data_IF_783945408216
#
_entry.id   IF_783945408216
#
_cell.length_a   1.000
_cell.length_b   1.000
_cell.length_c   1.000
_cell.angle_alpha   90.00
_cell.angle_beta   90.00
_cell.angle_gamma   90.00
#
_symmetry.space_group_name_H-M   'P 1'
#
loop_
_entity.id
_entity.type
_entity.pdbx_description
1 polymer ?
#
# COMPACT_ATOMS: atom_id res chain seq x y z
N UNK A 1 -14.65 -1.38 8.71
CA UNK A 1 -14.95 -0.98 9.56
C UNK A 1 -15.47 0.27 9.69
N UNK A 2 -16.28 0.79 9.88
CA UNK A 2 -16.71 1.96 9.68
C UNK A 2 -16.97 2.22 8.52
N UNK A 3 -17.92 1.74 7.13
CA UNK A 3 -17.66 1.82 6.03
C UNK A 3 -16.48 1.31 5.41
N UNK A 4 -14.72 1.57 5.68
CA UNK A 4 -14.26 1.39 5.02
C UNK A 4 -13.80 0.36 4.97
N UNK A 5 -12.88 0.04 3.62
CA UNK A 5 -12.11 -1.45 3.40
C UNK A 5 -10.96 -1.28 4.10
N UNK A 6 -10.22 -2.15 4.86
CA UNK A 6 -9.34 -2.28 5.52
C UNK A 6 -8.51 -3.30 4.79
N UNK A 7 -7.01 -3.12 4.61
CA UNK A 7 -6.27 -4.14 3.73
C UNK A 7 -4.97 -4.17 4.70
N UNK A 8 -4.61 -5.36 5.22
CA UNK A 8 -3.56 -5.92 6.03
C UNK A 8 -2.29 -6.03 4.89
N UNK A 9 -1.55 -5.57 4.73
CA UNK A 9 -0.39 -5.30 3.69
C UNK A 9 0.35 -6.59 3.82
N UNK A 10 0.87 -7.08 4.86
CA UNK A 10 1.68 -8.25 5.30
C UNK A 10 3.05 -7.51 4.56
N UNK A 11 4.02 -8.06 3.54
CA UNK A 11 5.06 -7.89 2.99
C UNK A 11 5.06 -7.38 1.50
N UNK A 12 3.78 -7.36 1.04
CA UNK A 12 3.51 -6.96 -0.26
C UNK A 12 3.59 -5.12 -0.50
N UNK A 13 3.86 -5.00 1.03
CA UNK A 13 4.00 -3.09 0.74
C UNK A 13 5.07 -2.87 2.25
N UNK A 14 5.82 -3.53 2.43
CA UNK A 14 6.54 -3.27 4.02
C UNK A 14 6.78 -1.48 4.31
N UNK A 15 6.75 -0.70 3.64
CA UNK A 15 6.76 0.82 3.76
C UNK A 15 6.39 1.51 2.99
N UNK A 16 5.92 2.69 3.07
CA UNK A 16 5.53 3.67 2.11
C UNK A 16 6.44 3.94 1.22
N UNK A 17 7.76 3.64 1.52
CA UNK A 17 8.80 3.89 0.80
C UNK A 17 8.94 3.14 -0.76
N UNK A 18 8.16 2.30 -0.54
CA UNK A 18 7.90 0.58 -1.50
C UNK A 18 6.87 0.76 -2.12
N UNK A 19 6.29 2.25 -2.25
CA UNK A 19 4.70 2.62 -3.10
C UNK A 19 4.96 2.08 -4.68
N UNK A 20 5.77 3.04 -5.00
CA UNK A 20 6.20 2.87 -6.52
C UNK A 20 7.11 2.00 -7.24
N UNK A 21 6.26 0.96 -7.92
CA UNK A 21 6.11 -0.19 -8.83
C UNK A 21 7.49 -1.12 -8.45
N UNK A 22 8.88 0.12 -8.73
CA UNK A 22 10.39 -0.97 -9.01
C UNK A 22 10.89 -1.61 -7.88
N UNK A 23 9.97 -0.30 -6.48
CA UNK A 23 10.37 -0.96 -5.38
C UNK A 23 10.08 -2.51 -4.57
N UNK A 24 10.77 -3.57 -5.56
CA UNK A 24 9.94 -4.77 -4.93
C UNK A 24 10.87 -5.20 -3.66
N UNK A 25 10.81 -5.62 -2.59
CA UNK A 25 11.18 -6.34 -1.97
C UNK A 25 12.31 -7.56 -2.19
N UNK A 26 14.01 -7.40 -1.19
CA UNK A 26 15.11 -8.56 -1.61
C UNK A 26 15.11 -9.32 -1.40
N UNK A 27 13.40 -10.08 -0.62
CA UNK A 27 13.40 -11.22 0.02
C UNK A 27 12.31 -12.35 -1.25
N UNK A 28 11.32 -11.58 -2.21
CA UNK A 28 10.82 -12.01 -3.03
C UNK A 28 11.71 -12.88 -3.86
N UNK A 29 10.71 -14.24 -4.17
CA UNK A 29 11.35 -15.06 -4.98
C UNK A 29 11.26 -15.28 -6.38
N UNK A 30 10.46 -14.38 -6.83
CA UNK A 30 9.84 -13.73 -7.96
C UNK A 30 9.74 -13.00 -8.25
N UNK A 31 10.60 -11.71 -8.53
CA UNK A 31 10.53 -10.10 -8.48
C UNK A 31 9.06 -9.60 -9.36
N UNK A 32 9.37 -10.23 -10.63
CA UNK A 32 9.02 -9.94 -11.99
C UNK A 32 7.20 -10.58 -11.65
N UNK A 33 7.03 -11.20 -11.19
CA UNK A 33 5.48 -11.95 -10.33
C UNK A 33 4.50 -10.87 -9.50
N UNK A 34 5.75 -10.41 -8.40
CA UNK A 34 5.12 -9.18 -7.69
C UNK A 34 5.35 -7.80 -8.32
N UNK A 35 5.96 -7.33 -9.03
CA UNK A 35 5.54 -6.87 -9.96
C UNK A 35 4.02 -6.01 -10.08
N UNK A 36 4.05 -7.31 -11.13
CA UNK A 36 2.56 -7.35 -11.81
C UNK A 36 0.99 -7.81 -10.92
N UNK A 37 1.83 -8.01 -9.82
CA UNK A 37 0.11 -8.32 -8.62
C UNK A 37 0.54 -7.27 -7.99
N UNK A 38 1.24 -6.21 -7.57
CA UNK A 38 1.96 -5.56 -6.73
C UNK A 38 0.96 -4.15 -7.38
N UNK A 39 1.04 -3.93 -8.85
CA UNK A 39 0.79 -3.23 -9.76
C UNK A 39 -0.84 -3.40 -9.79
N UNK A 40 -1.68 -4.66 -9.90
CA UNK A 40 -2.65 -4.64 -9.86
C UNK A 40 -3.45 -4.24 -8.51
N UNK A 41 -2.75 -4.65 -7.64
CA UNK A 41 -3.49 -4.30 -6.22
C UNK A 41 -3.56 -2.63 -6.43
N UNK A 42 -2.15 -1.96 -6.17
CA UNK A 42 -1.97 -0.81 -5.94
C UNK A 42 -3.19 0.18 -6.79
N UNK A 43 -3.80 -0.23 -8.04
CA UNK A 43 -4.13 0.47 -9.24
C UNK A 43 -5.89 0.11 -8.00
N UNK A 44 -6.20 -1.25 -7.66
CA UNK A 44 -7.84 -1.10 -7.31
C UNK A 44 -7.20 -0.55 -6.38
N UNK A 45 -6.57 -0.01 -4.87
CA UNK A 45 -6.81 0.56 -3.96
C UNK A 45 -6.62 2.01 -4.10
N UNK A 46 -6.11 2.08 -4.98
CA UNK A 46 -6.46 3.86 -5.53
C UNK A 46 -7.63 3.93 -6.14
N UNK A 47 -8.47 3.39 -6.83
CA UNK A 47 -9.91 3.31 -6.99
C UNK A 47 -10.31 3.25 -6.35
N UNK A 48 -10.46 2.34 -5.26
CA UNK A 48 -11.66 1.74 -4.26
C UNK A 48 -11.10 2.85 -3.11
N UNK A 49 -10.06 3.50 -3.19
CA UNK A 49 -10.21 4.04 -1.75
C UNK A 49 -9.66 3.09 -0.35
N UNK A 50 -9.11 2.16 -0.46
CA UNK A 50 -8.74 1.09 0.07
C UNK A 50 -7.58 2.17 1.59
N UNK A 51 -7.60 1.76 2.64
CA UNK A 51 -7.41 2.01 3.74
C UNK A 51 -5.75 0.59 4.06
N UNK A 52 -4.64 0.75 3.75
CA UNK A 52 -3.52 0.11 3.71
C UNK A 52 -3.06 -0.05 5.17
N UNK A 53 -3.36 -1.16 6.20
CA UNK A 53 -2.55 -1.63 7.44
C UNK A 53 -1.38 -1.91 7.07
N UNK A 54 -0.52 -0.98 7.74
CA UNK A 54 1.29 -1.35 7.54
C UNK A 54 1.83 -1.77 8.35
N UNK A 55 1.56 -2.98 8.24
CA UNK A 55 2.27 -3.77 9.31
C UNK A 55 3.91 -3.81 9.69
N UNK A 56 5.00 -3.38 9.10
CA UNK A 56 6.35 -3.04 8.73
C UNK A 56 6.97 -1.67 8.78
N UNK A 57 6.19 -0.80 8.76
CA UNK A 57 6.36 0.59 8.74
C UNK A 57 6.01 0.79 9.94
N UNK A 58 7.00 1.70 10.42
CA UNK A 58 7.07 2.27 11.85
C UNK A 58 6.54 3.97 11.86
N UNK A 59 6.79 4.00 11.22
CA UNK A 59 6.06 5.74 11.01
C UNK A 59 4.87 5.66 10.22
N UNK A 60 4.39 5.31 9.21
CA UNK A 60 3.00 5.23 8.76
C UNK A 60 2.00 3.79 9.04
N UNK A 61 1.38 4.10 10.08
CA UNK A 61 0.44 2.78 10.63
C UNK A 61 -0.54 2.64 9.54
N UNK A 62 -1.16 3.46 9.19
CA UNK A 62 -2.35 3.18 8.18
C UNK A 62 -2.29 4.05 7.02
N UNK A 63 -2.38 3.85 5.85
CA UNK A 63 -2.13 4.95 4.12
C UNK A 63 -3.53 4.52 3.56
N UNK A 64 -3.47 5.83 2.52
CA UNK A 64 -4.02 5.99 1.81
C UNK A 64 -3.31 6.11 0.37
N UNK A 65 -3.58 5.30 -1.03
CA UNK A 65 -3.23 5.91 -2.02
C UNK A 65 -4.04 6.41 -3.27
N UNK A 66 -3.34 7.32 -3.90
CA UNK A 66 -4.08 7.48 -5.11
C UNK A 66 -3.21 7.90 -6.55
N UNK A 67 -3.56 7.98 -7.74
CA UNK A 67 -3.66 8.25 -9.35
C UNK A 67 -2.91 9.15 -9.10
N UNK A 68 -1.87 9.39 -9.48
CA UNK A 68 -0.73 10.89 -10.28
C UNK A 68 -0.08 10.08 -11.50
N UNK A 69 0.39 11.73 -12.17
CA UNK A 69 1.13 11.77 -13.51
C UNK A 69 2.02 10.58 -13.31
N UNK A 70 2.80 9.55 -12.26
CA UNK A 70 4.15 9.18 -12.01
C UNK A 70 3.86 7.59 -11.51
N UNK A 71 1.91 7.45 -11.47
CA UNK A 71 1.33 6.11 -11.45
C UNK A 71 0.85 6.32 -9.79
N UNK A 72 0.62 5.20 -8.94
CA UNK A 72 -0.10 5.46 -8.16
C UNK A 72 0.78 6.02 -7.24
N UNK A 73 0.66 6.77 -5.93
CA UNK A 73 1.68 7.18 -4.95
C UNK A 73 0.77 7.46 -3.66
N UNK A 74 1.26 7.72 -2.70
CA UNK A 74 0.70 7.89 -1.32
C UNK A 74 -0.17 9.55 -1.00
N UNK A 75 -1.03 9.04 -0.66
CA UNK A 75 -2.22 10.02 -0.63
C UNK A 75 -2.56 10.76 0.87
N UNK A 76 -2.84 10.07 1.92
CA UNK A 76 -3.32 10.44 3.19
C UNK A 76 -2.21 9.22 3.97
N UNK A 77 -1.94 9.69 5.30
CA UNK A 77 -1.56 8.87 6.40
C UNK A 77 -2.35 9.31 7.40
N UNK A 78 -2.83 7.94 8.59
CA UNK A 78 -3.75 8.02 9.74
C UNK A 78 -2.58 7.31 10.45
N UNK A 79 -3.53 7.76 12.12
CA UNK A 79 -2.93 6.46 13.27
C UNK A 79 -4.07 5.57 13.10
N UNK A 80 -4.02 4.78 14.10
CA UNK A 80 -4.68 3.55 13.93
C UNK A 80 -5.80 3.86 15.16
N UNK A 81 -5.33 4.93 15.93
CA UNK A 81 -6.50 5.59 16.90
C UNK A 81 -7.29 6.06 16.47
N UNK A 82 -7.08 7.33 15.22
CA UNK A 82 -8.18 7.64 14.20
C UNK A 82 -8.95 6.73 13.31
N UNK A 83 -8.27 5.46 13.14
CA UNK A 83 -9.11 4.90 12.23
C UNK A 83 -9.83 3.79 12.60
N UNK A 84 -9.58 2.83 13.75
CA UNK A 84 -9.81 1.71 14.45
C UNK A 84 -10.58 1.71 15.55
#
# INVERSE_FOLDING_TARGET
YNGKTIVFMADLLPTAGHIPLPYVMGYDTRPLLTLDEKAKFMNAAADKGYYLFMGHDAVNEIITVGHTEKGVRLKDVFGCGEVL
#
